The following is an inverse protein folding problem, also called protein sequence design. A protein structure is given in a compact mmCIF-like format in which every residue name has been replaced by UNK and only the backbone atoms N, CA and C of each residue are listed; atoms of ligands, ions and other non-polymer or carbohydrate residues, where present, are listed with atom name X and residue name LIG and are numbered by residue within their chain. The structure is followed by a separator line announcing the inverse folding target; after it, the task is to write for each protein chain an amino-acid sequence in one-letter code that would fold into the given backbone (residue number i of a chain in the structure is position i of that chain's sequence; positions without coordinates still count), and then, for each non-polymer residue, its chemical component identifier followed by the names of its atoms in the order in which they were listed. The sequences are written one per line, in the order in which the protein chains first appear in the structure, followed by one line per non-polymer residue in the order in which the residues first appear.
data_IF_729428704799
#
_entry.id   IF_729428704799
#
_cell.length_a   1.000
_cell.length_b   1.000
_cell.length_c   1.000
_cell.angle_alpha   90.00
_cell.angle_beta   90.00
_cell.angle_gamma   90.00
#
_symmetry.space_group_name_H-M   'P 1'
#
loop_
_entity.id
_entity.type
_entity.pdbx_description
1 polymer ?
#
# COMPACT_ATOMS: atom_id res chain seq x y z
N UNK A 1 -2.97 17.99 -19.52
CA UNK A 1 -3.85 17.42 -20.05
C UNK A 1 -4.93 17.44 -18.91
N UNK A 2 -6.43 18.33 -19.55
CA UNK A 2 -7.31 18.07 -19.08
C UNK A 2 -8.12 17.30 -19.62
N UNK A 3 -8.22 16.49 -18.73
CA UNK A 3 -9.35 15.14 -18.92
C UNK A 3 -10.78 15.68 -19.26
N UNK A 4 -11.35 16.20 -20.69
CA UNK A 4 -12.69 16.59 -20.25
C UNK A 4 -13.14 15.76 -19.21
N UNK A 5 -14.00 16.63 -18.48
CA UNK A 5 -15.06 16.02 -17.44
C UNK A 5 -15.90 15.13 -17.71
N UNK A 6 -16.28 15.29 -19.04
CA UNK A 6 -17.27 14.51 -19.32
C UNK A 6 -17.04 12.86 -19.98
N UNK A 7 -15.43 13.05 -20.54
CA UNK A 7 -14.73 11.69 -20.73
C UNK A 7 -14.62 10.92 -19.30
N UNK A 8 -13.95 11.60 -18.74
CA UNK A 8 -13.94 10.86 -17.18
C UNK A 8 -15.11 10.36 -16.53
N UNK A 9 -15.96 10.87 -16.22
CA UNK A 9 -17.16 10.78 -15.75
C UNK A 9 -17.51 9.55 -16.43
N UNK A 10 -17.89 9.75 -18.08
CA UNK A 10 -18.12 8.55 -19.12
C UNK A 10 -17.44 6.93 -18.76
N UNK A 11 -15.80 7.27 -18.59
CA UNK A 11 -14.72 5.88 -18.35
C UNK A 11 -15.57 5.41 -17.43
N UNK A 12 -15.64 6.57 -16.11
CA UNK A 12 -15.75 5.66 -14.81
C UNK A 12 -17.51 5.03 -15.26
N UNK A 13 -18.44 5.72 -15.42
CA UNK A 13 -19.75 5.17 -15.87
C UNK A 13 -19.73 3.57 -16.37
N UNK A 14 -18.68 3.58 -17.46
CA UNK A 14 -18.80 2.28 -18.59
C UNK A 14 -18.29 1.23 -17.92
N UNK A 15 -17.13 1.59 -17.17
CA UNK A 15 -16.71 0.32 -15.78
C UNK A 15 -17.11 -0.24 -14.93
N UNK A 16 -18.23 0.86 -14.45
CA UNK A 16 -19.42 0.31 -13.00
C UNK A 16 -20.03 -0.27 -13.53
N UNK A 17 -20.41 -0.11 -15.27
CA UNK A 17 -21.68 -0.92 -15.94
C UNK A 17 -21.22 -2.32 -16.41
N UNK A 18 -19.76 -2.86 -16.86
CA UNK A 18 -18.99 -3.43 -17.56
C UNK A 18 -19.08 -4.28 -15.74
N UNK A 19 -19.08 -3.48 -14.90
CA UNK A 19 -18.46 -4.73 -13.83
C UNK A 19 -20.11 -5.08 -13.70
N UNK A 20 -21.07 -4.11 -13.47
CA UNK A 20 -22.42 -4.89 -12.56
C UNK A 20 -22.88 -5.86 -13.83
N UNK A 21 -23.10 -6.23 -14.97
CA UNK A 21 -22.90 -6.80 -16.00
C UNK A 21 -22.27 -8.19 -15.66
N UNK A 22 -21.05 -8.18 -15.00
CA UNK A 22 -19.97 -8.92 -15.33
C UNK A 22 -20.77 -10.37 -13.80
N UNK A 23 -21.14 -8.98 -12.91
CA UNK A 23 -21.75 -9.64 -11.04
C UNK A 23 -23.20 -10.22 -11.67
N UNK A 24 -24.03 -9.98 -12.58
CA UNK A 24 -25.45 -10.33 -12.55
C UNK A 24 -24.88 -11.76 -13.75
N UNK A 25 -23.73 -11.68 -14.71
CA UNK A 25 -23.53 -12.83 -15.44
C UNK A 25 -23.34 -14.14 -14.88
N UNK A 26 -22.09 -13.60 -13.72
CA UNK A 26 -21.90 -14.73 -12.94
C UNK A 26 -22.79 -15.34 -12.07
N UNK A 27 -21.98 -16.81 -12.47
CA UNK A 27 -22.62 -17.97 -12.04
C UNK A 27 -22.17 -18.84 -10.71
N UNK A 28 -22.20 -18.73 -9.55
CA UNK A 28 -21.37 -19.68 -8.38
C UNK A 28 -21.60 -20.69 -8.78
N UNK A 29 -20.64 -21.65 -9.22
CA UNK A 29 -21.01 -22.84 -9.94
C UNK A 29 -21.15 -23.98 -8.21
N UNK A 30 -21.25 -23.52 -7.25
CA UNK A 30 -21.24 -24.29 -5.68
C UNK A 30 -22.51 -24.88 -5.66
N UNK A 31 -22.59 -26.34 -4.84
CA UNK A 31 -24.16 -27.13 -4.96
C UNK A 31 -24.33 -26.46 -3.86
N UNK A 32 -24.33 -25.69 -2.57
CA UNK A 32 -24.92 -24.85 -2.01
C UNK A 32 -24.98 -24.08 -1.79
N UNK A 33 -25.34 -23.03 -2.82
CA UNK A 33 -25.67 -21.49 -3.26
C UNK A 33 -27.47 -21.61 -3.26
N UNK A 34 -28.06 -20.71 -2.16
CA UNK A 34 -29.54 -20.59 -2.20
C UNK A 34 -29.41 -19.55 -2.93
N UNK A 35 -30.11 -20.02 -3.96
CA UNK A 35 -31.12 -18.83 -5.52
C UNK A 35 -31.66 -17.52 -4.65
N UNK A 36 -32.36 -17.77 -3.07
CA UNK A 36 -32.31 -16.66 -3.01
C UNK A 36 -31.26 -15.52 -2.55
N UNK A 37 -29.99 -15.87 -1.82
CA UNK A 37 -29.21 -15.44 -1.15
C UNK A 37 -28.26 -14.97 -2.83
N UNK A 38 -28.13 -15.86 -3.50
CA UNK A 38 -27.23 -15.33 -4.75
C UNK A 38 -28.09 -13.97 -5.45
N UNK A 39 -29.47 -14.16 -5.17
CA UNK A 39 -30.10 -12.55 -6.04
C UNK A 39 -29.97 -11.53 -5.17
N UNK A 40 -30.37 -11.34 -3.55
CA UNK A 40 -29.95 -10.76 -2.85
C UNK A 40 -28.91 -9.91 -3.10
N UNK A 41 -27.61 -10.96 -2.82
CA UNK A 41 -26.12 -10.60 -2.94
C UNK A 41 -25.82 -9.44 -4.27
N UNK A 42 -26.74 -10.08 -5.74
CA UNK A 42 -26.83 -9.65 -6.85
C UNK A 42 -27.54 -7.90 -6.90
N UNK A 43 -28.27 -7.60 -6.22
CA UNK A 43 -29.63 -6.67 -6.03
C UNK A 43 -28.41 -5.91 -5.35
N UNK A 44 -27.59 -6.00 -4.07
CA UNK A 44 -27.22 -5.64 -3.14
C UNK A 44 -25.86 -4.63 -3.83
N UNK A 45 -25.21 -5.49 -4.70
CA UNK A 45 -23.95 -5.54 -5.32
C UNK A 45 -24.18 -4.28 -6.23
N UNK A 46 -25.09 -4.53 -7.09
CA UNK A 46 -25.80 -3.08 -8.32
C UNK A 46 -26.27 -1.85 -7.68
N UNK A 47 -27.21 -2.09 -6.28
CA UNK A 47 -27.11 -0.96 -5.74
C UNK A 47 -26.05 -0.44 -4.95
N UNK A 48 -25.14 -0.87 -4.69
CA UNK A 48 -23.75 -0.34 -3.91
C UNK A 48 -23.09 0.58 -5.28
N UNK A 49 -23.08 -0.61 -6.26
CA UNK A 49 -21.84 0.32 -7.89
C UNK A 49 -22.85 1.43 -8.28
N UNK A 50 -24.44 1.66 -8.11
CA UNK A 50 -25.53 2.90 -8.62
C UNK A 50 -24.72 3.66 -7.53
N UNK A 51 -24.93 3.71 -6.66
CA UNK A 51 -25.00 4.77 -5.24
C UNK A 51 -23.33 5.29 -5.31
N UNK A 52 -22.22 4.14 -5.82
CA UNK A 52 -20.71 4.80 -5.84
C UNK A 52 -21.32 5.68 -7.33
N UNK A 53 -21.52 5.67 -8.64
CA UNK A 53 -21.61 5.98 -9.60
C UNK A 53 -22.31 7.47 -9.20
N UNK A 54 -23.30 7.61 -8.85
CA UNK A 54 -24.40 8.99 -8.17
C UNK A 54 -23.19 9.47 -7.49
N UNK A 55 -22.21 9.47 -6.43
CA UNK A 55 -21.67 9.16 -5.77
C UNK A 55 -20.39 10.16 -6.38
N UNK A 56 -19.69 9.70 -7.14
CA UNK A 56 -18.71 9.89 -8.24
C UNK A 56 -19.14 10.93 -8.92
N UNK A 57 -20.41 10.98 -9.76
CA UNK A 57 -21.00 12.27 -10.71
C UNK A 57 -21.08 13.65 -10.14
N UNK A 58 -21.20 12.99 -8.36
CA UNK A 58 -21.69 14.17 -8.08
C UNK A 58 -20.58 15.20 -7.27
N UNK A 59 -19.85 14.78 -6.70
CA UNK A 59 -17.85 14.54 -6.17
C UNK A 59 -17.18 14.64 -7.19
N UNK A 60 -17.40 14.27 -8.40
CA UNK A 60 -15.96 14.42 -9.61
C UNK A 60 -15.00 15.74 -9.35
N UNK A 61 -15.35 16.52 -9.40
CA UNK A 61 -14.18 17.40 -8.85
C UNK A 61 -13.28 17.47 -7.85
N UNK A 62 -13.98 16.79 -6.52
CA UNK A 62 -13.32 16.54 -5.44
C UNK A 62 -12.50 15.51 -5.38
N UNK A 63 -13.17 14.26 -6.55
CA UNK A 63 -12.37 13.13 -6.42
C UNK A 63 -11.61 13.12 -7.57
N UNK A 64 -11.52 14.00 -8.75
CA UNK A 64 -10.58 13.86 -9.68
C UNK A 64 -9.49 15.26 -9.07
N UNK A 65 -9.42 16.20 -8.68
CA UNK A 65 -8.74 17.26 -7.91
C UNK A 65 -7.23 16.99 -7.85
N UNK A 66 -7.48 16.11 -6.87
CA UNK A 66 -5.91 15.53 -5.93
C UNK A 66 -4.99 14.55 -6.85
N UNK A 67 -5.91 13.62 -7.81
CA UNK A 67 -4.88 12.69 -8.70
C UNK A 67 -4.39 14.04 -9.78
N UNK A 68 -5.18 14.21 -10.44
CA UNK A 68 -4.66 15.52 -11.82
C UNK A 68 -3.28 16.24 -11.26
N UNK A 69 -3.64 16.95 -9.63
CA UNK A 69 -2.82 17.80 -9.15
C UNK A 69 -1.48 17.07 -9.19
N UNK A 70 -1.47 15.73 -8.40
CA UNK A 70 -0.25 14.98 -8.56
C UNK A 70 0.48 14.67 -9.90
N UNK A 71 -0.49 14.12 -10.85
CA UNK A 71 0.33 14.20 -11.77
C UNK A 71 1.24 15.15 -12.50
N UNK A 72 0.33 16.60 -12.50
CA UNK A 72 0.85 17.83 -12.91
C UNK A 72 1.88 18.29 -12.00
N UNK A 73 1.91 17.84 -11.06
CA UNK A 73 3.45 17.92 -10.05
C UNK A 73 4.72 17.04 -9.94
N UNK A 74 4.32 16.12 -10.25
CA UNK A 74 5.23 14.84 -10.33
C UNK A 74 6.72 15.22 -10.48
N UNK A 75 7.07 15.88 -11.14
CA UNK A 75 8.43 16.37 -11.19
C UNK A 75 9.31 16.53 -10.00
N UNK A 76 8.20 17.60 -9.33
CA UNK A 76 8.30 18.03 -8.15
C UNK A 76 8.30 17.08 -6.94
N UNK A 77 7.00 16.18 -7.02
CA UNK A 77 7.15 15.01 -5.98
C UNK A 77 7.96 14.29 -6.07
N UNK A 78 8.47 13.74 -7.35
CA UNK A 78 9.77 13.33 -7.19
C UNK A 78 11.21 13.57 -6.65
N UNK A 79 10.89 14.66 -7.43
CA UNK A 79 12.68 15.45 -6.76
C UNK A 79 12.52 15.48 -5.51
N UNK A 80 11.10 15.95 -4.77
CA UNK A 80 11.52 16.74 -3.42
C UNK A 80 11.16 15.17 -2.20
N UNK A 81 10.53 14.03 -2.84
CA UNK A 81 10.52 12.79 -2.09
C UNK A 81 12.02 12.26 -2.29
N UNK A 82 12.82 12.63 -3.54
CA UNK A 82 14.11 11.72 -3.29
C UNK A 82 14.94 12.84 -2.37
N UNK A 83 14.48 13.83 -2.34
CA UNK A 83 15.47 15.13 -1.19
C UNK A 83 14.78 14.66 0.18
N UNK A 84 13.89 14.30 0.21
CA UNK A 84 13.45 13.37 1.75
C UNK A 84 13.98 12.60 2.04
N UNK A 85 14.11 11.19 0.93
CA UNK A 85 15.13 10.02 1.13
C UNK A 85 16.16 10.54 1.50
N UNK A 86 17.12 11.20 1.25
CA UNK A 86 18.55 11.73 0.88
C UNK A 86 18.62 12.20 2.86
N UNK A 87 17.88 13.15 3.20
CA UNK A 87 17.78 14.09 4.34
C UNK A 87 17.43 13.06 5.34
N UNK A 88 17.29 12.36 5.37
CA UNK A 88 16.27 11.18 6.35
C UNK A 88 17.72 10.49 7.12
N UNK A 89 18.72 10.18 6.00
CA UNK A 89 19.97 9.53 6.18
C UNK A 89 21.24 10.61 6.18
N UNK A 90 21.23 12.02 5.88
CA UNK A 90 21.84 12.48 5.60
C UNK A 90 22.71 12.81 7.15
N UNK A 91 23.80 12.82 7.69
CA UNK A 91 24.84 12.53 8.75
C UNK A 91 25.47 11.35 9.02
N UNK A 92 24.32 10.61 8.71
CA UNK A 92 25.28 8.77 9.20
C UNK A 92 26.26 8.37 8.26
N UNK A 93 27.18 7.55 8.42
CA UNK A 93 28.14 7.41 7.92
C UNK A 93 27.53 6.06 6.90
N UNK A 94 26.79 5.61 7.33
CA UNK A 94 26.12 4.78 6.34
C UNK A 94 25.47 4.83 5.69
N UNK A 95 24.39 6.00 5.57
CA UNK A 95 23.80 6.87 4.80
C UNK A 95 22.23 5.69 4.79
N UNK A 96 21.98 5.95 3.55
CA UNK A 96 20.08 5.12 3.37
C UNK A 96 20.54 3.59 3.77
N UNK A 97 21.72 2.88 3.77
CA UNK A 97 22.14 1.72 4.36
C UNK A 97 21.21 1.46 5.97
N UNK A 98 21.49 2.12 6.49
CA UNK A 98 20.66 2.07 7.74
C UNK A 98 19.14 1.94 8.01
N UNK A 99 18.42 2.64 6.83
CA UNK A 99 17.00 1.96 6.57
C UNK A 99 16.68 0.53 6.01
N UNK A 100 17.94 0.00 5.28
CA UNK A 100 17.95 -1.61 5.08
C UNK A 100 18.60 -2.11 6.24
N UNK A 101 19.45 -1.15 7.36
CA UNK A 101 19.93 -2.47 8.29
C UNK A 101 18.71 -2.98 9.38
N UNK A 102 18.02 -2.74 9.93
CA UNK A 102 16.79 -2.98 10.54
C UNK A 102 15.80 -3.92 10.20
N UNK A 103 15.02 -4.12 8.57
CA UNK A 103 14.42 -5.00 8.22
C UNK A 103 15.37 -6.36 8.21
N UNK A 104 16.73 -6.02 7.63
CA UNK A 104 17.71 -6.78 7.27
C UNK A 104 17.74 -7.96 8.55
N UNK A 105 18.22 -7.29 9.63
CA UNK A 105 18.41 -7.62 11.19
C UNK A 105 17.32 -8.80 11.62
N UNK A 106 15.90 -7.64 11.37
CA UNK A 106 14.87 -8.57 12.01
C UNK A 106 14.23 -9.90 11.36
N UNK A 107 14.63 -10.12 9.91
CA UNK A 107 14.72 -11.24 9.03
C UNK A 107 15.81 -12.26 9.17
N UNK A 108 17.19 -11.70 9.16
CA UNK A 108 17.78 -12.87 9.64
C UNK A 108 17.68 -13.22 11.74
N UNK A 109 16.68 -12.35 12.65
CA UNK A 109 16.61 -13.04 13.70
C UNK A 109 15.38 -13.99 13.49
N UNK A 110 14.98 -13.67 12.75
CA UNK A 110 13.70 -14.54 12.56
C UNK A 110 14.35 -15.89 11.90
N UNK A 111 15.38 -16.21 10.91
CA UNK A 111 15.68 -17.42 10.30
C UNK A 111 16.37 -17.73 11.51
N UNK A 112 16.72 -17.65 12.52
CA UNK A 112 17.83 -17.52 13.76
C UNK A 112 16.98 -18.48 14.15
N UNK A 113 15.83 -17.99 14.99
CA UNK A 113 14.58 -18.29 16.42
C UNK A 113 13.97 -19.46 15.26
N UNK A 114 13.29 -19.61 14.19
CA UNK A 114 12.14 -20.44 13.24
C UNK A 114 13.32 -21.59 13.01
N UNK A 115 14.04 -21.24 11.88
CA UNK A 115 15.10 -22.12 11.41
C UNK A 115 15.84 -22.90 12.27
N UNK A 116 16.74 -22.29 12.96
CA UNK A 116 17.16 -22.79 13.90
C UNK A 116 17.66 -23.21 15.31
N UNK A 117 16.57 -22.55 15.78
CA UNK A 117 16.17 -22.97 17.06
C UNK A 117 14.56 -23.41 17.29
N UNK A 118 14.00 -23.61 16.66
CA UNK A 118 12.90 -23.96 16.60
C UNK A 118 12.40 -25.45 15.98
N UNK A 119 13.73 -25.66 14.85
CA UNK A 119 13.51 -26.45 13.52
C UNK A 119 12.16 -25.87 12.67
N UNK A 120 11.51 -25.35 12.78
CA UNK A 120 10.59 -25.09 11.94
C UNK A 120 10.37 -24.69 10.21
N UNK A 121 11.22 -25.68 9.73
CA UNK A 121 11.99 -25.61 8.04
C UNK A 121 11.07 -25.27 6.93
N UNK A 122 9.98 -25.83 7.20
CA UNK A 122 8.93 -25.65 6.42
C UNK A 122 7.57 -25.51 6.61
N UNK A 123 6.81 -24.78 5.62
CA UNK A 123 5.90 -24.71 6.04
C UNK A 123 4.77 -24.77 4.71
N UNK A 124 4.01 -25.95 4.69
CA UNK A 124 2.95 -26.04 3.66
C UNK A 124 2.15 -25.35 3.19
N UNK A 125 2.16 -24.97 2.27
CA UNK A 125 1.35 -23.21 1.07
C UNK A 125 -0.11 -24.40 0.67
N UNK A 126 0.11 -25.51 0.24
CA UNK A 126 -0.77 -26.46 -0.79
C UNK A 126 -0.40 -28.09 -0.58
N UNK A 127 -1.36 -28.86 -1.23
CA UNK A 127 -0.71 -30.10 -1.03
C UNK A 127 0.17 -30.08 -1.60
N UNK A 128 1.25 -31.20 -1.68
CA UNK A 128 2.25 -31.08 -2.13
C UNK A 128 3.73 -30.14 -2.32
N UNK A 129 3.38 -28.99 -1.67
CA UNK A 129 4.05 -28.06 -1.96
C UNK A 129 4.74 -27.44 -0.55
N UNK A 130 5.62 -27.39 -0.20
CA UNK A 130 6.33 -27.04 1.01
C UNK A 130 7.24 -25.73 0.54
N UNK A 131 7.43 -24.74 1.60
CA UNK A 131 8.37 -23.65 1.02
C UNK A 131 8.83 -23.35 2.50
N UNK A 132 10.34 -23.09 2.47
CA UNK A 132 11.12 -22.66 3.76
C UNK A 132 10.46 -21.62 4.47
N UNK A 133 9.79 -21.80 5.69
CA UNK A 133 9.17 -21.02 6.73
C UNK A 133 9.88 -19.30 7.13
N UNK A 134 10.86 -19.39 6.82
CA UNK A 134 11.74 -18.24 6.20
C UNK A 134 11.94 -17.00 5.11
N UNK A 135 11.13 -17.88 4.05
CA UNK A 135 10.92 -17.12 2.77
C UNK A 135 9.15 -17.06 3.04
N UNK A 136 8.21 -18.01 3.42
CA UNK A 136 6.89 -17.79 4.04
C UNK A 136 6.37 -16.13 4.52
N UNK A 137 7.81 -16.16 6.05
CA UNK A 137 7.61 -14.78 6.75
C UNK A 137 8.05 -13.84 6.34
N UNK A 138 8.95 -13.68 5.29
CA UNK A 138 9.54 -13.12 4.82
C UNK A 138 8.96 -12.03 3.69
N UNK A 139 7.96 -13.34 2.62
CA UNK A 139 6.43 -12.69 1.85
C UNK A 139 5.67 -11.39 2.72
N UNK A 140 5.27 -12.27 3.84
CA UNK A 140 4.37 -11.35 4.97
C UNK A 140 5.44 -9.79 5.26
N UNK A 141 6.51 -10.12 5.60
CA UNK A 141 6.81 -8.74 6.56
C UNK A 141 7.25 -7.59 5.48
N UNK A 142 7.91 -7.75 4.46
CA UNK A 142 8.16 -6.76 3.57
C UNK A 142 7.14 -5.77 3.15
N UNK A 143 5.45 -6.27 2.68
CA UNK A 143 5.10 -5.38 2.74
C UNK A 143 4.40 -4.89 3.94
N UNK A 144 4.73 -5.26 5.19
CA UNK A 144 3.94 -4.61 6.58
C UNK A 144 4.85 -3.81 6.90
N UNK A 145 6.46 -3.97 6.59
CA UNK A 145 7.10 -2.71 6.50
C UNK A 145 6.93 -1.59 5.88
N UNK A 146 6.71 -1.81 4.65
CA UNK A 146 6.42 -0.59 4.25
C UNK A 146 5.20 0.05 4.24
N UNK A 147 3.85 -0.79 5.01
CA UNK A 147 2.50 0.02 5.74
C UNK A 147 3.10 0.50 6.39
N UNK A 148 3.97 -0.03 7.21
CA UNK A 148 4.18 0.66 9.11
C UNK A 148 4.54 2.30 9.03
N UNK A 149 5.79 2.07 8.03
CA UNK A 149 6.61 3.01 7.65
C UNK A 149 5.89 3.67 6.63
N UNK A 150 5.62 4.15 5.87
CA UNK A 150 4.59 4.80 4.88
C UNK A 150 3.28 5.13 5.35
N UNK A 151 2.56 5.08 6.06
CA UNK A 151 1.41 4.92 6.98
C UNK A 151 2.00 5.85 7.98
N UNK A 152 3.21 5.86 8.88
CA UNK A 152 3.42 6.48 10.08
C UNK A 152 4.60 8.11 9.61
N UNK A 153 5.20 8.04 8.67
CA UNK A 153 5.50 9.01 7.77
C UNK A 153 4.72 10.06 6.83
N UNK A 154 3.41 9.26 6.29
CA UNK A 154 2.94 9.90 5.78
C UNK A 154 1.68 11.06 6.53
N UNK A 155 1.16 10.12 7.67
CA UNK A 155 0.43 10.63 8.67
C UNK A 155 1.06 12.01 9.38
N UNK A 156 2.33 12.00 9.52
CA UNK A 156 2.86 12.89 9.94
C UNK A 156 3.54 14.05 8.98
N UNK A 157 3.69 13.90 7.70
CA UNK A 157 3.96 14.73 6.94
C UNK A 157 3.78 16.24 7.11
N UNK A 158 2.37 16.65 7.35
CA UNK A 158 1.73 18.02 7.67
C UNK A 158 2.93 18.72 8.85
N UNK A 159 2.68 17.56 10.31
CA UNK A 159 3.74 17.96 10.64
C UNK A 159 4.65 18.43 10.67
N UNK A 160 5.50 18.01 9.96
CA UNK A 160 7.17 17.66 9.84
C UNK A 160 7.41 19.01 8.93
N UNK A 161 6.37 19.51 8.19
CA UNK A 161 6.46 20.57 6.94
C UNK A 161 5.49 21.79 7.25
N UNK A 162 5.70 21.79 8.19
CA UNK A 162 4.59 22.83 8.72
C UNK A 162 5.66 24.56 8.56
N UNK A 163 6.97 24.49 8.38
CA UNK A 163 7.51 25.43 8.18
C UNK A 163 7.51 25.72 6.71
N UNK A 164 7.06 24.89 5.84
CA UNK A 164 6.92 25.01 4.29
C UNK A 164 6.03 25.36 3.70
N UNK A 165 4.65 24.83 4.73
CA UNK A 165 3.69 25.52 4.29
C UNK A 165 3.34 27.40 4.79
N UNK A 166 3.99 27.78 5.89
CA UNK A 166 4.02 28.71 6.00
C UNK A 166 4.94 29.54 5.54
N UNK A 167 5.79 29.12 4.84
CA UNK A 167 6.73 30.06 4.08
C UNK A 167 6.51 30.35 2.63
N UNK A 168 5.67 29.14 1.56
CA UNK A 168 5.86 29.02 0.50
C UNK A 168 4.32 28.92 -0.14
N UNK A 169 4.00 29.37 -1.07
CA UNK A 169 2.86 29.21 -1.82
C UNK A 169 3.12 27.76 -2.37
N UNK A 170 2.93 27.11 -1.11
CA UNK A 170 3.04 25.20 -1.67
C UNK A 170 1.64 24.70 -1.20
N UNK A 171 1.51 23.74 -1.91
CA UNK A 171 0.53 23.13 -2.25
C UNK A 171 0.31 21.78 -0.85
N UNK A 172 -0.42 21.80 -0.15
CA UNK A 172 -0.47 20.96 1.21
C UNK A 172 -0.68 20.08 0.76
N UNK A 173 -1.47 19.27 -0.09
CA UNK A 173 -2.14 17.77 -0.82
C UNK A 173 -0.77 16.74 -1.18
N UNK A 174 0.24 17.68 -1.65
CA UNK A 174 1.72 16.96 -2.00
C UNK A 174 2.12 16.40 -1.18
N UNK A 175 2.17 17.00 0.03
CA UNK A 175 3.07 16.65 1.56
C UNK A 175 3.16 15.43 1.55
N UNK A 176 1.72 14.42 1.98
CA UNK A 176 2.00 13.06 2.06
C UNK A 176 2.12 12.20 1.06
N UNK A 177 2.34 12.47 -0.13
CA UNK A 177 2.46 11.34 -1.60
C UNK A 177 3.99 11.38 -1.36
N UNK A 178 4.79 12.60 -0.63
CA UNK A 178 6.18 12.87 -1.04
C UNK A 178 7.08 11.56 -0.17
N UNK A 179 6.27 11.78 0.83
CA UNK A 179 6.33 10.57 2.59
C UNK A 179 6.55 9.28 1.92
N UNK A 180 5.01 9.30 1.13
CA UNK A 180 4.98 7.47 1.10
C UNK A 180 5.69 7.05 -0.24
N UNK A 181 5.98 8.19 -1.31
CA UNK A 181 7.45 8.04 -2.14
C UNK A 181 8.88 7.16 -2.03
N UNK A 182 8.98 8.44 -0.90
CA UNK A 182 9.95 8.34 0.11
C UNK A 182 10.55 6.88 0.61
N UNK A 183 9.61 6.55 0.78
CA UNK A 183 9.06 5.07 1.78
C UNK A 183 9.36 4.02 0.80
N UNK A 184 8.19 4.14 -0.84
CA UNK A 184 8.26 3.33 -1.93
C UNK A 184 9.82 2.67 -2.26
N UNK A 185 10.76 3.69 -2.07
CA UNK A 185 11.94 3.17 -2.20
C UNK A 185 12.54 2.24 -1.96
N UNK A 186 12.33 2.09 -0.48
CA UNK A 186 12.90 1.05 0.58
C UNK A 186 12.40 0.43 0.18
N UNK A 187 11.06 -0.34 -0.03
CA UNK A 187 9.84 -1.25 -0.02
C UNK A 187 10.51 -2.29 -1.26
N UNK A 188 10.91 -1.46 -2.53
CA UNK A 188 10.99 -2.13 -3.71
C UNK A 188 12.80 -2.76 -3.77
N UNK A 189 13.74 -2.22 -2.71
CA UNK A 189 14.70 -2.92 -2.13
C UNK A 189 14.55 -4.12 -1.48
N UNK A 190 13.33 -3.99 -0.50
CA UNK A 190 13.30 -5.50 0.17
C UNK A 190 12.34 -6.08 -0.85
N UNK A 191 11.77 -5.86 -1.57
CA UNK A 191 10.94 -6.74 -2.77
C UNK A 191 11.91 -7.55 -3.69
N UNK A 192 13.18 -6.87 -4.30
CA UNK A 192 14.69 -7.03 -4.80
C UNK A 192 14.87 -8.33 -3.93
N UNK A 193 15.07 -7.88 -2.76
CA UNK A 193 16.26 -9.24 -1.29
C UNK A 193 15.11 -9.78 -1.57
N UNK A 194 13.48 -10.04 -1.01
CA UNK A 194 13.42 -11.49 -1.12
C UNK A 194 13.16 -12.23 -2.31
N UNK A 195 12.80 -11.79 -3.66
CA UNK A 195 13.52 -12.02 -4.59
C UNK A 195 14.42 -13.16 -4.79
N UNK A 196 15.56 -12.27 -4.27
CA UNK A 196 16.89 -12.56 -4.33
C UNK A 196 17.42 -13.70 -3.03
N UNK A 197 16.46 -13.73 -2.23
CA UNK A 197 16.58 -15.10 -1.33
C UNK A 197 15.68 -16.02 -1.51
N UNK A 198 14.85 -16.22 -2.34
CA UNK A 198 13.40 -16.80 -2.97
C UNK A 198 14.15 -17.62 -4.39
N UNK A 199 15.10 -17.05 -4.86
CA UNK A 199 16.38 -17.53 -5.76
C UNK A 199 17.18 -18.52 -5.21
N UNK A 200 18.01 -18.40 -3.81
CA UNK A 200 18.88 -18.95 -3.43
C UNK A 200 17.92 -20.34 -2.36
N UNK A 201 17.04 -20.03 -2.47
CA UNK A 201 15.87 -21.00 -2.10
C UNK A 201 15.88 -22.10 -3.30
N UNK A 202 16.02 -21.67 -5.12
CA UNK A 202 15.66 -22.53 -6.07
C UNK A 202 13.91 -21.88 -6.61
N UNK A 203 13.75 -21.12 -5.75
CA UNK A 203 12.28 -20.48 -6.05
C UNK A 203 12.69 -20.04 -6.94
N UNK A 204 12.42 -20.04 -8.89
CA UNK A 204 13.02 -18.73 -9.47
C UNK A 204 11.88 -18.30 -9.95
N UNK A 205 12.02 -16.54 -9.90
CA UNK A 205 10.82 -15.86 -10.80
C UNK A 205 10.12 -16.41 -12.19
N UNK A 206 8.89 -16.50 -11.37
CA UNK A 206 8.09 -16.98 -12.79
C UNK A 206 6.88 -16.07 -13.38
N UNK A 207 6.20 -16.32 -14.24
CA UNK A 207 5.61 -14.79 -15.10
C UNK A 207 3.98 -14.58 -13.68
N UNK A 208 3.89 -15.62 -12.77
CA UNK A 208 3.18 -15.35 -11.61
C UNK A 208 4.18 -14.10 -10.63
N UNK A 209 5.24 -13.92 -10.57
CA UNK A 209 6.06 -13.09 -9.76
C UNK A 209 5.71 -11.34 -10.16
N UNK A 210 5.07 -11.52 -11.30
CA UNK A 210 4.21 -9.80 -11.90
C UNK A 210 3.48 -9.51 -10.69
N UNK A 211 2.37 -10.59 -10.74
CA UNK A 211 1.67 -9.93 -9.04
C UNK A 211 2.11 -9.18 -8.02
N UNK A 212 3.31 -9.01 -7.50
CA UNK A 212 3.73 -8.74 -6.74
C UNK A 212 3.97 -7.17 -6.80
N UNK A 213 4.19 -7.13 -8.21
CA UNK A 213 3.99 -5.32 -8.83
C UNK A 213 2.45 -5.05 -8.41
N UNK A 214 1.62 -5.87 -8.89
CA UNK A 214 0.09 -5.59 -9.04
C UNK A 214 -0.35 -5.17 -7.20
N UNK A 215 0.27 -6.19 -6.24
CA UNK A 215 -0.30 -5.57 -4.68
C UNK A 215 0.78 -4.98 -4.17
N UNK A 216 1.91 -4.67 -5.00
CA UNK A 216 2.90 -3.47 -4.33
C UNK A 216 1.88 -2.08 -4.75
N UNK A 217 1.62 -2.17 -5.97
CA UNK A 217 0.55 -0.80 -6.56
C UNK A 217 -0.83 -0.45 -5.96
N UNK A 218 -1.03 -1.20 -5.34
CA UNK A 218 -2.69 -1.70 -4.39
C UNK A 218 -2.42 -1.31 -3.17
N UNK A 219 -1.51 -1.66 -2.47
CA UNK A 219 -1.27 -1.56 -0.92
C UNK A 219 -0.37 0.10 -1.29
N UNK A 220 0.34 0.65 -2.30
CA UNK A 220 0.76 1.81 -2.22
C UNK A 220 -0.77 2.62 -2.27
N UNK A 221 -1.98 2.40 -3.41
CA UNK A 221 -3.05 3.20 -3.27
C UNK A 221 -3.76 3.09 -1.72
N UNK A 222 -4.29 2.15 -1.21
CA UNK A 222 -4.46 1.90 0.11
C UNK A 222 -3.50 2.77 1.03
N UNK A 223 -2.44 2.66 1.12
CA UNK A 223 -1.46 3.41 2.03
C UNK A 223 -1.69 4.66 2.04
N UNK A 224 -1.88 5.66 0.50
CA UNK A 224 -1.83 6.32 0.14
C UNK A 224 -3.37 7.37 0.72
N UNK A 225 -4.20 6.39 0.47
CA UNK A 225 -5.67 7.08 1.16
C UNK A 225 -5.87 6.89 2.14
N UNK A 226 -4.99 5.64 3.09
CA UNK A 226 -5.21 5.95 4.60
C UNK A 226 -4.16 7.31 5.22
N UNK A 227 -3.52 7.61 4.75
CA UNK A 227 -2.09 8.03 4.82
C UNK A 227 -2.87 9.80 4.74
N UNK A 228 -3.76 9.82 3.59
CA UNK A 228 -4.64 11.24 3.39
C UNK A 228 -5.14 11.45 4.55
N UNK A 229 -6.45 11.00 5.00
CA UNK A 229 -7.50 10.60 6.07
C UNK A 229 -6.36 10.82 7.39
N UNK A 230 -6.01 10.28 7.69
CA UNK A 230 -4.65 10.33 9.03
C UNK A 230 -3.98 11.56 9.19
N UNK A 231 -3.38 12.05 7.88
CA UNK A 231 -2.41 13.30 8.07
C UNK A 231 -3.71 14.54 8.36
N UNK A 232 -4.96 14.15 7.68
CA UNK A 232 -5.68 15.52 7.83
C UNK A 232 -6.60 15.59 9.62
N UNK A 233 -6.25 14.38 9.87
CA UNK A 233 -7.25 14.12 11.67
C UNK A 233 -5.94 14.59 12.32
N UNK A 234 -4.82 14.23 11.81
CA UNK A 234 -3.67 14.73 13.16
C UNK A 234 -3.31 15.69 13.60
N UNK A 235 -3.86 17.06 12.88
CA UNK A 235 -3.57 18.47 12.91
C UNK A 235 -4.44 18.80 13.86
N UNK A 236 -5.63 17.96 13.91
CA UNK A 236 -6.55 18.21 15.20
C UNK A 236 -6.73 17.73 16.37
N UNK A 237 -5.88 16.16 16.20
CA UNK A 237 -5.70 15.01 17.15
C UNK A 237 -4.38 14.58 16.69
N UNK A 238 -3.34 15.54 17.61
CA UNK A 238 -1.72 14.74 17.72
C UNK A 238 -1.61 13.45 18.01
N UNK A 239 -2.54 13.36 19.17
CA UNK A 239 -2.27 12.03 19.59
C UNK A 239 -2.71 10.66 18.66
N UNK A 240 -3.16 10.82 17.25
CA UNK A 240 -3.41 9.92 16.64
C UNK A 240 -2.16 9.51 16.32
N UNK A 241 -1.33 10.40 15.83
CA UNK A 241 0.10 9.91 15.64
C UNK A 241 0.88 9.17 16.39
N UNK A 242 0.85 9.12 17.76
CA UNK A 242 0.91 7.94 18.89
C UNK A 242 0.84 6.82 18.15
N UNK A 243 -1.15 6.61 18.60
CA UNK A 243 -2.21 5.51 18.04
C UNK A 243 -1.57 4.95 16.86
N UNK A 244 -1.22 5.32 15.83
CA UNK A 244 -1.25 5.19 14.27
C UNK A 244 0.66 4.02 14.61
N UNK A 245 1.24 4.99 15.61
CA UNK A 245 2.63 4.21 15.78
C UNK A 245 2.61 3.07 16.62
N UNK A 246 1.97 2.68 17.52
CA UNK A 246 1.57 2.36 18.68
C UNK A 246 0.95 0.60 17.72
N UNK A 247 -0.12 1.44 16.69
CA UNK A 247 -1.11 -0.29 16.22
C UNK A 247 -0.21 -1.04 15.85
N UNK A 248 1.00 -0.24 14.68
CA UNK A 248 1.78 -0.68 13.38
C UNK A 248 2.87 -1.49 14.64
N UNK A 249 3.48 -0.87 16.05
CA UNK A 249 4.24 -1.42 16.59
C UNK A 249 3.36 -2.79 17.37
N UNK A 250 2.24 -2.50 18.05
CA UNK A 250 1.85 -4.00 18.56
C UNK A 250 1.70 -4.78 17.61
N UNK A 251 0.93 -4.48 16.38
CA UNK A 251 0.33 -6.13 15.27
C UNK A 251 2.28 -6.60 14.76
N UNK A 252 2.92 -5.91 14.82
CA UNK A 252 4.20 -6.47 14.56
C UNK A 252 4.86 -7.60 15.65
N UNK A 253 3.93 -7.55 17.02
CA UNK A 253 4.34 -7.83 18.69
C UNK A 253 3.09 -9.04 18.69
N UNK A 254 2.12 -8.55 18.36
CA UNK A 254 1.09 -9.83 18.27
C UNK A 254 1.47 -11.08 16.93
N UNK A 255 2.13 -11.03 15.92
CA UNK A 255 2.56 -12.21 15.21
C UNK A 255 3.48 -12.52 15.61
N UNK A 256 4.00 -12.66 17.12
CA UNK A 256 5.28 -13.35 17.88
C UNK A 256 3.98 -14.56 18.27
#
# INVERSE_FOLDING_TARGET
MKVSKKAGIALFVTTAVIMAVLIVFHKNPGPAADPGQELAKKIISCVVIAAACVAFIHWYDKFTGLPVELFQNRHLIWKLAKNDFKKRYAGSYLGAVWAMAQPVVTVAMYYIVFDKIMGNTSTPLREGVEVPFVLFLTAGLVPWFYFSEALNNGTNALLEYNYLVKKVVFKISILPIIKIIAATFIHVFFVCLLLIVAAIYGYYPTIYTIQIVYYSFCLFIFVLALSYTTCAVVVFFRDLSQICLLYTSDAADEAR
#
